data_IF_385395424079
#
_entry.id   IF_385395424079
#
_cell.length_a   1.000
_cell.length_b   1.000
_cell.length_c   1.000
_cell.angle_alpha   90.00
_cell.angle_beta   90.00
_cell.angle_gamma   90.00
#
_symmetry.space_group_name_H-M   'P 1'
#
loop_
_entity.id
_entity.type
_entity.pdbx_description
1 polymer ?
#
# COMPACT_ATOMS: atom_id res chain seq x y z
N UNK A 1 -7.08 -18.72 15.64
CA UNK A 1 -8.80 -18.67 15.85
C UNK A 1 -9.41 -18.17 14.27
N UNK A 2 -8.44 -18.37 13.21
CA UNK A 2 -9.16 -17.92 11.83
C UNK A 2 -9.22 -19.25 11.20
N UNK A 3 -8.76 -20.31 11.30
CA UNK A 3 -8.21 -22.11 10.86
C UNK A 3 -9.63 -22.63 10.72
N UNK A 4 -10.20 -23.11 9.67
CA UNK A 4 -11.29 -23.61 9.51
C UNK A 4 -10.77 -24.71 10.08
N UNK A 5 -9.81 -25.59 9.23
CA UNK A 5 -9.21 -27.04 9.31
C UNK A 5 -8.20 -27.15 8.88
N UNK A 6 -7.34 -28.14 8.95
CA UNK A 6 -6.16 -28.71 8.41
C UNK A 6 -6.29 -30.19 7.57
N UNK A 7 -6.04 -30.37 6.17
CA UNK A 7 -6.07 -30.93 5.05
C UNK A 7 -4.90 -30.88 4.63
N UNK A 8 -4.03 -31.99 4.24
CA UNK A 8 -2.89 -32.43 3.72
C UNK A 8 -1.70 -31.35 4.16
N UNK A 9 -1.37 -30.99 5.58
CA UNK A 9 0.02 -30.02 5.46
C UNK A 9 -0.72 -28.16 4.98
N UNK A 10 -1.62 -28.27 4.87
CA UNK A 10 -2.29 -26.64 4.63
C UNK A 10 -3.40 -26.43 5.24
N UNK A 11 -3.82 -24.93 5.55
CA UNK A 11 -4.59 -24.60 6.78
C UNK A 11 -5.46 -23.70 5.99
N UNK A 12 -6.71 -24.35 6.25
CA UNK A 12 -8.24 -23.49 5.10
C UNK A 12 -8.96 -22.49 6.05
N UNK A 13 -8.67 -21.47 5.73
CA UNK A 13 -9.38 -20.35 5.96
C UNK A 13 -10.60 -20.52 6.23
N UNK A 14 -11.20 -19.88 7.49
CA UNK A 14 -12.71 -20.08 7.77
C UNK A 14 -13.55 -18.53 7.10
N UNK A 15 -14.06 -19.00 5.84
CA UNK A 15 -14.77 -17.88 5.42
C UNK A 15 -15.39 -17.06 5.77
N UNK A 16 -16.36 -18.02 6.74
CA UNK A 16 -17.58 -17.20 7.58
C UNK A 16 -16.95 -15.80 8.39
N UNK A 17 -15.93 -16.34 8.96
CA UNK A 17 -14.93 -15.25 9.90
C UNK A 17 -14.50 -14.19 8.91
N UNK A 18 -14.07 -14.53 7.67
CA UNK A 18 -13.62 -13.60 6.84
C UNK A 18 -14.54 -12.71 6.87
N UNK A 19 -15.98 -12.81 5.73
CA UNK A 19 -17.35 -12.50 5.90
C UNK A 19 -17.85 -11.26 7.11
N UNK A 20 -17.74 -11.83 8.60
CA UNK A 20 -17.55 -11.09 9.66
C UNK A 20 -16.74 -10.22 9.87
N UNK A 21 -15.48 -10.16 9.65
CA UNK A 21 -14.69 -9.72 9.73
C UNK A 21 -14.86 -8.42 8.93
N UNK A 22 -14.76 -8.60 7.10
CA UNK A 22 -15.38 -7.55 6.32
C UNK A 22 -16.63 -6.62 6.67
N UNK A 23 -17.70 -7.34 7.31
CA UNK A 23 -18.69 -6.52 8.15
C UNK A 23 -18.44 -5.49 9.44
N UNK A 24 -17.37 -5.81 9.84
CA UNK A 24 -17.08 -4.88 10.86
C UNK A 24 -15.86 -3.48 10.51
N UNK A 25 -15.29 -3.84 9.28
CA UNK A 25 -13.78 -3.35 8.92
C UNK A 25 -14.47 -2.09 7.65
N UNK A 26 -15.48 -2.85 6.75
CA UNK A 26 -15.95 -2.07 5.86
C UNK A 26 -16.84 -0.51 6.32
N UNK A 27 -17.55 -0.58 7.08
CA UNK A 27 -18.06 0.17 7.56
C UNK A 27 -17.14 1.22 8.62
N UNK A 28 -16.09 0.93 8.70
CA UNK A 28 -15.30 1.99 9.31
C UNK A 28 -14.10 2.54 8.13
N UNK A 29 -13.96 2.02 7.53
CA UNK A 29 -12.85 2.30 6.53
C UNK A 29 -13.89 3.33 5.08
N UNK A 30 -15.41 3.01 4.92
CA UNK A 30 -16.21 3.65 4.65
C UNK A 30 -16.30 5.40 5.20
N UNK A 31 -16.16 5.19 6.25
CA UNK A 31 -15.96 6.44 7.20
C UNK A 31 -14.92 7.23 6.86
N UNK A 32 -14.15 7.02 7.02
CA UNK A 32 -12.42 7.36 7.27
C UNK A 32 -12.73 7.98 5.70
N UNK A 33 -13.01 7.41 4.77
CA UNK A 33 -12.74 7.90 3.31
C UNK A 33 -13.62 9.32 3.36
N UNK A 34 -14.67 8.63 3.80
CA UNK A 34 -15.93 9.56 3.69
C UNK A 34 -15.51 11.40 4.39
N UNK A 35 -14.22 11.22 5.28
CA UNK A 35 -13.69 12.51 5.78
C UNK A 35 -12.70 13.30 4.87
N UNK A 36 -12.87 13.04 3.48
CA UNK A 36 -12.07 13.21 2.69
C UNK A 36 -10.57 13.04 2.97
N UNK A 37 -10.25 11.68 4.36
CA UNK A 37 -8.45 11.45 4.29
C UNK A 37 -8.41 10.37 3.36
N UNK A 38 -6.87 10.19 3.00
CA UNK A 38 -6.61 8.98 1.92
C UNK A 38 -6.78 7.80 2.96
N UNK A 39 -6.80 6.61 2.33
CA UNK A 39 -6.64 5.03 2.44
C UNK A 39 -4.76 5.08 1.70
N UNK A 40 -4.02 5.06 2.30
CA UNK A 40 -3.11 3.98 1.61
C UNK A 40 -3.28 2.31 2.01
N UNK A 41 -3.05 1.95 0.51
CA UNK A 41 -2.42 0.55 0.10
C UNK A 41 -1.46 0.36 0.10
N UNK A 42 -1.27 -1.22 0.88
CA UNK A 42 0.29 -1.42 0.54
C UNK A 42 0.02 -2.95 0.27
N UNK A 43 0.98 -3.49 -0.80
CA UNK A 43 1.04 -5.12 -1.43
C UNK A 43 2.34 -4.89 -1.65
N UNK A 44 3.83 -4.94 -0.70
CA UNK A 44 5.03 -5.27 -1.91
C UNK A 44 5.38 -6.72 -2.20
N UNK A 45 4.61 -7.76 -1.86
CA UNK A 45 4.31 -9.15 -2.16
C UNK A 45 3.88 -9.25 -3.88
N UNK A 46 5.15 -10.13 -4.73
CA UNK A 46 5.02 -10.09 -6.07
C UNK A 46 3.92 -10.31 -6.46
N UNK A 47 3.38 -11.40 -5.56
CA UNK A 47 1.23 -11.64 -6.33
C UNK A 47 0.78 -10.60 -5.91
N UNK A 48 0.92 -9.64 -4.71
CA UNK A 48 -0.16 -8.23 -4.64
C UNK A 48 0.31 -7.19 -5.58
N UNK A 49 1.49 -7.07 -6.23
CA UNK A 49 2.19 -5.73 -6.44
C UNK A 49 1.05 -4.88 -7.57
N UNK A 50 0.33 -5.73 -8.57
CA UNK A 50 -0.38 -5.84 -9.76
C UNK A 50 -1.73 -5.22 -9.35
N UNK A 51 -2.07 -5.88 -8.37
CA UNK A 51 -3.54 -5.88 -7.76
C UNK A 51 -3.52 -4.91 -6.91
N UNK A 52 -2.74 -4.86 -6.41
CA UNK A 52 -2.71 -3.50 -4.74
C UNK A 52 -2.87 -2.16 -6.09
N UNK A 53 -1.83 -1.68 -7.72
CA UNK A 53 -1.56 -0.85 -7.94
C UNK A 53 -2.97 -0.38 -8.66
N UNK A 54 -3.43 -1.44 -8.89
CA UNK A 54 -5.10 -1.55 -10.39
C UNK A 54 -5.87 -0.92 -9.10
N UNK A 55 -5.96 -1.83 -8.00
CA UNK A 55 -7.10 -0.91 -7.23
C UNK A 55 -7.05 0.48 -6.61
N UNK A 56 -5.69 0.52 -6.29
CA UNK A 56 -5.21 2.12 -5.92
C UNK A 56 -5.99 3.21 -6.61
N UNK A 57 -5.20 2.89 -8.30
CA UNK A 57 -5.27 3.92 -9.16
C UNK A 57 -6.75 3.65 -10.14
N UNK A 58 -7.63 2.86 -9.23
CA UNK A 58 -8.60 2.99 -10.07
C UNK A 58 -9.74 4.12 -9.21
N UNK A 59 -9.72 3.90 -7.79
CA UNK A 59 -9.68 4.78 -6.85
C UNK A 59 -9.04 6.20 -6.55
N UNK A 60 -7.78 6.33 -7.23
CA UNK A 60 -7.56 7.46 -6.87
C UNK A 60 -7.08 7.45 -5.48
N UNK A 61 -6.32 6.53 -5.09
CA UNK A 61 -5.75 6.65 -3.41
C UNK A 61 -4.31 5.93 -3.54
N UNK A 62 -3.45 6.67 -3.00
CA UNK A 62 -2.02 6.26 -2.42
C UNK A 62 -1.71 4.56 -2.54
N UNK A 63 -0.51 4.40 -3.11
CA UNK A 63 -0.52 2.97 -2.67
C UNK A 63 1.50 2.73 -2.72
N UNK A 64 2.05 1.73 -2.18
CA UNK A 64 3.38 1.12 -2.12
C UNK A 64 3.10 -0.26 -2.75
N UNK A 65 3.58 -0.56 -2.97
CA UNK A 65 3.79 -1.94 -4.17
C UNK A 65 5.58 -2.15 -4.57
N UNK A 66 6.10 -1.09 -4.40
CA UNK A 66 7.78 -2.11 -4.55
C UNK A 66 8.30 -2.46 -3.50
N UNK A 67 8.84 -1.41 -2.46
CA UNK A 67 9.61 -1.65 -0.97
C UNK A 67 8.99 -1.12 -0.33
N UNK A 68 8.57 -1.19 1.00
CA UNK A 68 8.53 -0.11 1.91
C UNK A 68 9.99 0.59 2.37
N UNK A 69 9.96 1.78 2.45
CA UNK A 69 10.93 2.15 2.39
C UNK A 69 10.91 3.04 4.05
N UNK A 70 11.94 2.51 4.57
CA UNK A 70 11.22 2.89 6.60
C UNK A 70 11.21 4.93 6.38
N UNK A 71 10.22 4.99 7.18
CA UNK A 71 9.88 6.39 7.81
C UNK A 71 9.09 6.63 6.95
N UNK A 72 8.57 6.05 5.41
CA UNK A 72 7.60 7.06 4.95
C UNK A 72 6.28 7.53 5.22
N UNK A 73 5.69 6.53 6.74
CA UNK A 73 5.33 7.33 7.38
C UNK A 73 5.68 8.06 8.44
N UNK A 74 6.76 7.37 9.23
CA UNK A 74 7.11 8.20 10.23
C UNK A 74 8.36 9.43 10.36
N UNK A 75 8.91 9.60 9.28
CA UNK A 75 9.86 10.34 8.67
C UNK A 75 9.19 10.92 7.55
N UNK A 76 8.06 11.78 7.81
CA UNK A 76 7.46 12.48 6.46
C UNK A 76 7.98 13.51 5.94
N UNK A 77 8.57 14.44 6.40
CA UNK A 77 9.67 15.84 6.39
C UNK A 77 10.94 15.22 4.85
N UNK A 78 11.31 13.81 5.00
CA UNK A 78 12.58 13.31 4.58
C UNK A 78 11.48 12.66 3.01
N UNK A 79 10.54 12.51 3.26
CA UNK A 79 9.65 11.68 2.27
C UNK A 79 9.42 12.77 0.98
N UNK A 80 9.03 13.76 1.88
CA UNK A 80 8.41 15.14 1.11
C UNK A 80 9.51 15.84 0.20
N UNK A 81 10.36 15.17 1.24
CA UNK A 81 12.08 16.21 -0.12
C UNK A 81 12.31 15.33 -1.07
N UNK A 82 12.09 13.84 -0.96
CA UNK A 82 12.44 13.33 -1.74
C UNK A 82 11.19 13.12 -2.92
N UNK A 83 10.03 13.28 -2.83
CA UNK A 83 8.85 13.68 -3.63
C UNK A 83 8.82 15.12 -4.18
N UNK A 84 9.41 15.56 -3.78
CA UNK A 84 9.69 16.91 -4.12
C UNK A 84 10.75 17.24 -5.11
N UNK A 85 12.05 16.58 -4.71
CA UNK A 85 13.20 15.94 -6.22
C UNK A 85 12.21 15.47 -7.04
N UNK A 86 11.64 14.37 -7.17
CA UNK A 86 10.95 13.72 -8.22
C UNK A 86 10.18 14.85 -9.16
N UNK A 87 9.02 15.43 -8.23
CA UNK A 87 8.46 16.19 -9.41
C UNK A 87 9.02 16.77 -9.70
N UNK A 88 10.50 17.87 -9.71
CA UNK A 88 10.89 18.59 -9.86
C UNK A 88 11.87 17.96 -11.18
N UNK A 89 12.12 17.06 -10.83
CA UNK A 89 12.64 16.62 -11.87
C UNK A 89 12.39 16.33 -13.46
N UNK A 90 10.94 15.50 -13.34
CA UNK A 90 10.25 15.07 -14.15
C UNK A 90 9.73 16.37 -14.96
N UNK A 91 9.20 17.74 -14.00
CA UNK A 91 8.85 18.90 -14.34
C UNK A 91 9.70 19.42 -15.75
N UNK A 92 11.10 18.92 -15.26
CA UNK A 92 12.35 19.62 -16.12
C UNK A 92 13.16 18.93 -17.30
N UNK A 93 12.56 17.43 -17.12
CA UNK A 93 12.78 16.64 -18.33
C UNK A 93 11.52 16.43 -19.46
N UNK A 94 10.32 16.76 -18.73
CA UNK A 94 8.84 17.31 -19.70
C UNK A 94 8.73 18.53 -20.53
N UNK A 95 9.54 19.35 -19.73
CA UNK A 95 10.15 20.76 -20.46
C UNK A 95 11.31 20.76 -21.32
N UNK A 96 11.95 19.95 -21.10
CA UNK A 96 13.21 19.87 -22.24
C UNK A 96 14.31 20.29 -22.22
N UNK A 97 14.44 21.18 -20.47
CA UNK A 97 15.11 22.03 -19.91
C UNK A 97 16.53 20.94 -19.55
N UNK A 98 16.31 19.83 -19.36
CA UNK A 98 17.51 19.08 -19.03
C UNK A 98 18.38 18.80 -20.31
N UNK A 99 17.99 18.30 -21.57
CA UNK A 99 18.18 17.95 -22.27
C UNK A 99 18.85 19.35 -23.08
N UNK A 100 18.22 20.70 -22.73
CA UNK A 100 19.36 22.22 -23.39
C UNK A 100 20.36 22.24 -22.40
N UNK A 101 20.72 21.73 -21.45
CA UNK A 101 22.06 22.14 -20.58
C UNK A 101 22.98 20.77 -20.44
N UNK A 102 22.78 19.80 -20.47
CA UNK A 102 23.28 18.63 -19.91
C UNK A 102 23.60 17.90 -21.79
N UNK A 103 24.58 16.96 -21.52
CA UNK A 103 24.56 16.08 -22.68
C UNK A 103 24.20 14.58 -22.41
N UNK A 104 23.69 13.88 -23.30
CA UNK A 104 23.23 12.54 -23.39
C UNK A 104 23.36 11.69 -22.32
N UNK A 105 24.19 11.67 -21.44
CA UNK A 105 24.91 10.74 -21.00
C UNK A 105 24.49 11.05 -19.05
N UNK A 106 24.58 12.74 -19.01
CA UNK A 106 23.87 13.01 -17.96
C UNK A 106 22.03 13.04 -18.22
N UNK A 107 21.42 13.52 -19.44
CA UNK A 107 20.17 13.20 -19.43
C UNK A 107 19.46 11.77 -19.13
N UNK A 108 20.46 10.47 -19.57
CA UNK A 108 20.05 9.13 -19.28
C UNK A 108 20.21 9.02 -17.99
N UNK A 109 21.58 9.19 -16.88
CA UNK A 109 20.84 9.55 -15.52
C UNK A 109 19.83 9.99 -14.85
N UNK A 110 19.81 10.81 -15.42
CA UNK A 110 18.51 11.77 -14.45
C UNK A 110 17.35 11.09 -14.63
N UNK A 111 16.69 10.44 -16.12
CA UNK A 111 15.93 9.63 -16.50
C UNK A 111 15.91 8.70 -15.34
N UNK A 112 17.28 7.73 -15.25
CA UNK A 112 17.34 6.42 -14.30
C UNK A 112 16.95 7.42 -12.68
N UNK A 113 17.16 8.00 -12.35
CA UNK A 113 16.73 8.86 -11.21
C UNK A 113 15.71 8.92 -11.19
N UNK A 114 15.04 9.60 -12.18
CA UNK A 114 13.06 9.25 -12.40
C UNK A 114 12.70 8.20 -11.65
N UNK A 115 13.32 7.67 -12.72
CA UNK A 115 12.71 6.01 -12.15
C UNK A 115 12.72 5.00 -11.17
N UNK A 116 14.13 5.72 -10.48
CA UNK A 116 14.38 5.09 -8.99
C UNK A 116 13.69 5.81 -8.25
N UNK A 117 13.29 6.99 -8.70
CA UNK A 117 12.42 7.44 -7.50
C UNK A 117 11.34 7.21 -7.54
N UNK A 118 10.36 7.07 -8.74
CA UNK A 118 8.89 6.89 -9.12
C UNK A 118 8.72 5.38 -8.59
N UNK A 119 9.71 4.42 -8.47
CA UNK A 119 9.58 2.93 -8.04
C UNK A 119 9.03 3.12 -6.77
N UNK A 120 10.18 3.75 -5.85
CA UNK A 120 10.03 4.08 -4.69
C UNK A 120 8.73 4.72 -3.85
N UNK A 121 8.37 6.05 -4.72
CA UNK A 121 7.63 6.98 -4.05
C UNK A 121 6.72 7.69 -4.93
N UNK A 122 6.42 6.91 -6.61
CA UNK A 122 5.38 7.22 -7.37
C UNK A 122 3.93 6.68 -7.08
N UNK A 123 3.40 6.13 -6.11
CA UNK A 123 2.37 5.68 -5.70
C UNK A 123 1.98 6.38 -4.49
N UNK A 124 2.80 7.08 -4.25
CA UNK A 124 2.68 8.31 -2.61
C UNK A 124 2.74 9.76 -3.32
N UNK A 125 2.81 10.28 -4.23
CA UNK A 125 3.31 11.43 -4.87
C UNK A 125 2.47 12.45 -4.81
N UNK A 126 1.04 11.81 -4.07
CA UNK A 126 -0.14 12.83 -4.07
C UNK A 126 -0.88 12.95 -2.61
N UNK A 127 0.06 11.97 -1.73
CA UNK A 127 -0.64 11.99 -0.85
C UNK A 127 0.29 12.79 0.69
N UNK A 128 -0.96 13.54 0.78
CA UNK A 128 -0.28 14.94 1.91
C UNK A 128 -0.61 14.54 3.43
N UNK A 129 0.79 14.23 3.52
CA UNK A 129 0.30 14.11 5.37
C UNK A 129 0.17 12.56 5.85
N UNK A 130 -0.80 12.37 6.84
CA UNK A 130 -1.26 10.88 7.16
C UNK A 130 -1.85 10.95 6.45
N UNK A 131 -1.57 9.51 6.12
CA UNK A 131 -3.18 8.55 5.75
C UNK A 131 -4.13 8.64 6.80
N UNK A 132 -5.13 8.35 6.61
CA UNK A 132 -6.58 8.26 7.21
C UNK A 132 -6.60 6.92 7.82
N UNK A 133 -6.09 5.70 7.00
CA UNK A 133 -5.60 4.45 7.22
C UNK A 133 -5.28 3.93 6.10
N UNK A 134 -4.48 2.41 6.34
CA UNK A 134 -3.48 1.98 5.85
C UNK A 134 -4.02 0.20 5.59
N UNK A 135 -4.45 0.07 4.46
CA UNK A 135 -4.35 -1.52 4.08
C UNK A 135 -3.81 -2.23 3.41
N UNK A 136 -3.23 -3.24 4.53
CA UNK A 136 -1.95 -4.05 4.47
C UNK A 136 -2.58 -5.19 3.52
N UNK A 137 -1.57 -6.12 2.52
CA UNK A 137 -2.51 -7.19 1.79
C UNK A 137 -1.29 -8.67 2.59
N UNK A 138 -0.12 -8.07 2.99
CA UNK A 138 0.42 -9.39 3.41
C UNK A 138 1.36 -8.32 5.19
N UNK A 139 0.77 -8.59 6.17
CA UNK A 139 1.69 -8.19 7.50
C UNK A 139 2.56 -8.57 7.83
N UNK A 140 2.61 -9.44 7.03
CA UNK A 140 4.72 -10.16 7.74
C UNK A 140 5.28 -9.53 6.61
N UNK A 141 5.12 -9.30 5.68
CA UNK A 141 5.90 -8.90 4.51
C UNK A 141 6.28 -7.29 4.81
N UNK A 142 5.33 -6.58 5.12
CA UNK A 142 4.89 -5.36 5.29
C UNK A 142 4.91 -4.81 6.84
N UNK A 143 5.42 -5.47 7.40
CA UNK A 143 5.49 -5.71 8.97
C UNK A 143 5.89 -3.78 9.30
N UNK A 144 6.63 -3.84 8.66
CA UNK A 144 7.46 -2.03 8.81
C UNK A 144 6.30 -0.62 8.42
N UNK A 145 5.91 -0.92 7.77
CA UNK A 145 4.54 -0.14 7.61
C UNK A 145 3.19 -0.10 8.14
N UNK A 146 3.08 -1.80 9.03
CA UNK A 146 2.19 -2.08 9.96
C UNK A 146 2.48 -1.04 11.51
N UNK A 147 4.03 -1.33 11.41
CA UNK A 147 4.78 -0.63 12.78
C UNK A 147 4.90 0.82 12.31
N UNK A 148 4.61 1.35 11.90
CA UNK A 148 4.85 2.89 11.93
C UNK A 148 3.40 3.87 11.48
N UNK A 149 2.52 2.64 11.18
CA UNK A 149 1.28 3.12 11.24
C UNK A 149 0.85 2.82 12.48
N UNK A 150 1.16 1.95 12.94
CA UNK A 150 0.59 2.42 14.86
C UNK A 150 1.25 2.71 15.66
N UNK A 151 2.50 3.23 15.34
CA UNK A 151 3.16 4.22 15.67
C UNK A 151 2.35 5.98 15.89
N UNK A 152 1.86 6.10 14.82
CA UNK A 152 1.13 7.41 14.15
C UNK A 152 -0.19 7.47 14.50
N UNK A 153 -0.84 6.21 15.46
CA UNK A 153 -2.23 5.92 15.29
C UNK A 153 -2.98 5.60 13.99
N UNK A 154 -2.43 5.23 12.90
CA UNK A 154 -3.31 5.03 11.97
C UNK A 154 -4.27 3.72 11.62
N UNK A 155 -5.22 3.74 11.51
CA UNK A 155 -6.06 2.06 11.90
C UNK A 155 -5.16 1.38 10.86
N UNK A 156 -5.24 0.04 11.00
CA UNK A 156 -4.48 -0.76 10.33
C UNK A 156 -5.35 -1.95 9.69
N UNK A 157 -5.77 -2.43 8.79
CA UNK A 157 -6.46 -3.37 7.66
C UNK A 157 -5.98 -4.00 6.85
N UNK A 158 -5.89 -5.29 7.52
CA UNK A 158 -4.33 -6.46 6.93
C UNK A 158 -5.35 -7.53 6.69
N UNK A 159 -5.21 -7.79 5.85
CA UNK A 159 -5.47 -9.67 5.30
C UNK A 159 -4.51 -10.32 5.83
N UNK A 160 -4.39 -11.05 6.49
CA UNK A 160 -3.75 -12.40 7.06
C UNK A 160 -4.05 -13.79 6.73
N UNK A 161 -2.48 -14.25 6.89
CA UNK A 161 -2.56 -15.51 6.39
C UNK A 161 -2.76 -16.67 7.88
N UNK A 162 -2.65 -17.61 7.91
CA UNK A 162 -2.45 -18.33 8.90
C UNK A 162 -1.24 -18.26 9.49
N UNK A 163 -0.29 -17.95 8.74
CA UNK A 163 1.45 -17.68 9.13
C UNK A 163 1.34 -16.61 10.38
N UNK A 164 0.51 -15.17 10.03
CA UNK A 164 0.84 -13.86 10.87
C UNK A 164 0.34 -14.27 12.16
N UNK A 165 1.03 -12.98 12.78
CA UNK A 165 0.48 -12.85 14.35
C UNK A 165 -0.56 -11.81 14.13
N UNK A 166 -1.42 -11.79 14.49
CA UNK A 166 -2.69 -10.62 14.39
C UNK A 166 -2.67 -9.61 15.28
N UNK A 167 -2.05 -9.80 16.05
CA UNK A 167 -2.12 -8.83 17.52
C UNK A 167 -1.37 -7.46 16.75
N UNK A 168 -1.76 -6.61 17.33
CA UNK A 168 -1.63 -4.82 17.18
C UNK A 168 -2.17 -4.64 15.55
N UNK A 169 -2.62 -5.43 15.09
CA UNK A 169 -3.92 -4.86 13.84
C UNK A 169 -5.07 -4.62 14.32
N UNK A 170 -5.69 -3.61 13.88
CA UNK A 170 -7.06 -2.68 14.21
C UNK A 170 -7.75 -3.67 13.46
N UNK A 171 -8.17 -3.70 12.28
CA UNK A 171 -9.13 -4.61 11.52
C UNK A 171 -8.13 -6.28 10.74
N UNK A 172 -8.33 -7.26 11.24
CA UNK A 172 -7.88 -8.22 11.01
C UNK A 172 -9.05 -8.74 9.61
N UNK A 173 -8.65 -9.29 8.60
CA UNK A 173 -9.00 -9.90 7.47
C UNK A 173 -8.79 -10.78 7.09
N UNK A 174 -9.21 -12.21 7.57
CA UNK A 174 -8.97 -14.07 7.49
C UNK A 174 -8.69 -14.00 5.79
N UNK A 175 -7.59 -14.14 4.96
CA UNK A 175 -7.48 -14.38 3.48
C UNK A 175 -6.21 -14.82 3.65
N UNK A 176 -6.43 -15.63 1.98
CA UNK A 176 -4.83 -16.42 1.67
C UNK A 176 -4.46 -14.90 0.76
N UNK A 177 -3.02 -14.95 1.24
CA UNK A 177 -2.71 -13.48 0.57
C UNK A 177 -1.36 -14.24 -0.61
N UNK A 178 -1.39 -15.09 -0.42
CA UNK A 178 -0.75 -16.01 -1.83
C UNK A 178 -1.64 -16.20 -3.56
N UNK A 179 -2.94 -16.09 -3.36
CA UNK A 179 -3.69 -16.04 -4.07
C UNK A 179 -3.87 -15.07 -5.03
N UNK A 180 -3.40 -14.60 -5.68
CA UNK A 180 -4.34 -13.38 -6.76
C UNK A 180 -5.51 -12.98 -6.44
N UNK A 181 -6.77 -14.21 -7.14
CA UNK A 181 -8.06 -14.01 -7.10
C UNK A 181 -8.46 -13.59 -6.13
N UNK A 182 -8.00 -14.67 -4.67
CA UNK A 182 -8.28 -13.91 -3.28
C UNK A 182 -8.00 -12.34 -3.03
N UNK A 183 -6.93 -12.39 -3.43
CA UNK A 183 -6.66 -10.79 -2.80
C UNK A 183 -7.39 -9.54 -3.89
N UNK A 184 -7.62 -9.94 -5.14
CA UNK A 184 -8.67 -9.17 -5.95
C UNK A 184 -9.78 -9.07 -5.58
N UNK A 185 -10.69 -9.65 -4.99
CA UNK A 185 -12.00 -10.14 -4.41
C UNK A 185 -11.84 -9.14 -2.99
N UNK A 186 -10.81 -9.24 -2.09
CA UNK A 186 -10.88 -8.76 -1.25
C UNK A 186 -11.06 -7.12 -1.35
N UNK A 187 -9.35 -7.03 -1.97
CA UNK A 187 -9.44 -5.88 -2.59
C UNK A 187 -10.51 -4.74 -2.86
N UNK A 188 -11.73 -5.51 -3.77
CA UNK A 188 -12.76 -5.17 -4.39
C UNK A 188 -13.61 -4.78 -3.45
N UNK A 189 -13.82 -5.41 -2.35
CA UNK A 189 -14.54 -4.66 -1.26
C UNK A 189 -13.82 -3.59 -0.85
N UNK A 190 -12.48 -3.39 -0.70
CA UNK A 190 -12.07 -2.07 0.35
C UNK A 190 -12.42 -1.06 -1.18
N UNK A 191 -11.96 -1.03 -1.46
CA UNK A 191 -12.05 0.08 -3.05
C UNK A 191 -13.53 0.39 -3.02
N UNK A 192 -14.73 -0.77 -2.55
CA UNK A 192 -15.95 -0.58 -3.15
C UNK A 192 -16.49 0.65 -2.00
N UNK A 193 -15.99 0.22 -0.86
CA UNK A 193 -16.07 1.13 0.56
C UNK A 193 -15.50 2.77 0.38
N UNK A 194 -14.11 2.56 -0.27
CA UNK A 194 -13.54 4.15 -0.28
C UNK A 194 -14.43 4.78 -0.77
#
# INVERSE_FOLDING_TARGET
>A
PYIHSKRQDSHIIDLTKTVEALDKALPELTKIAASGRKVLFVGTKKQAKDVVREAAEKINHPYVVERWIGGMLTNGSTIAQQIKKLKNLEKRMASGDLEKRYNKLEVQRFQEEIDSLNMKYGGIKDLMGKPGAVVVVDALTDANAVREAQTLGVPVFAIVDTNVNPTGIDYVIPGNDDAVKGIQLLLDYFTAAV
#
